data_IF_333736872134
#
_entry.id   IF_333736872134
#
_cell.length_a   1.000
_cell.length_b   1.000
_cell.length_c   1.000
_cell.angle_alpha   90.00
_cell.angle_beta   90.00
_cell.angle_gamma   90.00
#
_symmetry.space_group_name_H-M   'P 1'
#
loop_
_entity.id
_entity.type
_entity.pdbx_description
1 polymer ?
#
# COMPACT_ATOMS: atom_id res chain seq x y z
N UNK A 1 2.28 5.72 28.21
CA UNK A 1 1.29 5.71 27.91
C UNK A 1 1.71 7.25 26.97
N UNK A 2 1.42 6.92 26.13
CA UNK A 2 1.38 8.35 25.33
C UNK A 2 -0.52 8.72 24.87
N UNK A 3 -1.05 9.44 25.62
CA UNK A 3 -2.33 9.78 25.42
C UNK A 3 -1.83 10.52 23.79
N UNK A 4 -2.45 9.64 22.80
CA UNK A 4 -2.65 9.85 21.54
C UNK A 4 -3.87 11.23 21.20
N UNK A 5 -3.66 12.11 21.24
CA UNK A 5 -4.53 13.39 21.33
C UNK A 5 -5.08 12.85 20.39
N UNK A 6 -6.89 12.32 20.23
CA UNK A 6 -7.48 12.65 19.55
C UNK A 6 -7.97 13.90 18.60
N UNK A 7 -7.42 13.46 17.29
CA UNK A 7 -7.61 14.47 16.30
C UNK A 7 -8.91 14.95 15.92
N UNK A 8 -9.46 15.91 16.17
CA UNK A 8 -10.82 16.48 15.95
C UNK A 8 -11.29 16.83 14.52
N UNK A 9 -11.78 16.14 13.70
CA UNK A 9 -12.23 16.42 12.06
C UNK A 9 -13.80 17.05 12.27
N UNK A 10 -14.14 18.42 12.06
CA UNK A 10 -15.56 18.04 11.93
C UNK A 10 -15.92 17.58 10.55
N UNK A 11 -17.26 17.39 10.42
CA UNK A 11 -18.04 16.80 9.12
C UNK A 11 -19.23 17.29 8.96
N UNK A 12 -19.96 17.53 7.87
CA UNK A 12 -21.32 17.61 7.70
C UNK A 12 -21.82 16.42 7.30
N UNK A 13 -23.21 16.49 7.49
CA UNK A 13 -24.12 15.23 6.72
C UNK A 13 -24.67 15.73 5.48
N UNK A 14 -24.15 14.54 4.73
CA UNK A 14 -25.14 14.40 3.23
C UNK A 14 -25.97 14.31 2.71
N UNK A 15 -27.16 14.49 2.95
CA UNK A 15 -29.11 13.81 2.44
C UNK A 15 -28.70 13.52 0.79
N UNK A 16 -28.16 14.54 0.08
CA UNK A 16 -28.16 13.68 -0.81
C UNK A 16 -26.83 12.98 -1.72
N UNK A 17 -27.04 12.38 -2.62
CA UNK A 17 -26.22 11.12 -3.35
C UNK A 17 -26.37 11.62 -4.92
N UNK A 18 -25.07 11.01 -5.13
CA UNK A 18 -24.83 10.81 -7.05
C UNK A 18 -23.91 11.47 -7.51
N UNK A 19 -23.18 11.67 -8.45
CA UNK A 19 -22.42 11.92 -9.27
C UNK A 19 -22.08 13.39 -9.24
N UNK A 20 -23.18 13.85 -9.44
CA UNK A 20 -23.36 15.54 -9.69
C UNK A 20 -22.80 16.13 -8.29
N UNK A 21 -23.78 15.69 -7.48
CA UNK A 21 -23.53 16.25 -5.87
C UNK A 21 -22.10 16.21 -5.58
N UNK A 22 -21.52 15.09 -5.92
CA UNK A 22 -19.94 14.87 -5.19
C UNK A 22 -19.02 15.82 -6.35
N UNK A 23 -19.38 15.85 -8.03
CA UNK A 23 -18.62 16.82 -8.82
C UNK A 23 -18.56 18.45 -7.91
N UNK A 24 -19.97 18.21 -7.59
CA UNK A 24 -19.85 20.04 -6.96
C UNK A 24 -19.28 20.31 -6.14
N UNK A 25 -19.58 19.21 -4.64
CA UNK A 25 -18.42 19.16 -3.75
C UNK A 25 -17.21 19.16 -3.80
N UNK A 26 -16.56 18.72 -4.29
CA UNK A 26 -15.30 18.55 -4.77
C UNK A 26 -14.58 19.72 -5.54
N UNK A 27 -15.33 20.80 -6.31
CA UNK A 27 -15.70 22.07 -6.91
C UNK A 27 -15.38 23.22 -6.26
N UNK A 28 -16.08 22.95 -4.90
CA UNK A 28 -15.84 23.58 -2.95
C UNK A 28 -15.29 23.50 -2.54
N UNK A 29 -14.10 22.40 -2.96
CA UNK A 29 -12.86 21.91 -1.78
C UNK A 29 -13.35 21.18 -0.40
N UNK A 30 -14.99 20.50 -0.77
CA UNK A 30 -15.62 19.61 0.31
C UNK A 30 -15.58 18.09 -0.60
N UNK A 31 -14.54 17.37 0.26
CA UNK A 31 -14.63 15.27 -0.35
C UNK A 31 -15.49 14.89 0.12
N UNK A 32 -16.27 14.55 -0.95
CA UNK A 32 -17.22 13.02 -0.35
C UNK A 32 -17.05 12.06 0.88
N UNK A 33 -17.36 11.71 1.50
CA UNK A 33 -16.89 10.68 2.33
C UNK A 33 -17.97 9.83 3.02
N UNK A 34 -17.52 8.41 3.40
CA UNK A 34 -18.62 7.85 3.80
C UNK A 34 -17.97 6.95 5.21
N UNK A 35 -19.02 7.18 6.34
CA UNK A 35 -18.92 6.39 7.68
C UNK A 35 -19.46 5.11 7.74
N UNK A 36 -19.04 4.26 8.00
CA UNK A 36 -19.34 2.89 8.04
C UNK A 36 -18.45 2.05 9.05
N UNK A 37 -19.36 0.92 9.64
CA UNK A 37 -18.81 -0.14 10.41
C UNK A 37 -19.68 0.04 12.12
N UNK A 38 -19.46 -0.77 12.72
CA UNK A 38 -19.96 -1.11 13.82
C UNK A 38 -21.92 -1.34 13.71
N UNK A 39 -22.94 -0.99 15.05
CA UNK A 39 -24.11 -1.55 14.97
C UNK A 39 -24.70 -0.53 14.25
N UNK A 40 -23.93 0.60 12.84
CA UNK A 40 -25.38 1.29 12.59
C UNK A 40 -25.16 1.40 11.45
N UNK A 41 -26.29 2.28 10.53
CA UNK A 41 -26.36 1.72 9.22
C UNK A 41 -24.99 2.87 8.84
N UNK A 42 -24.93 3.06 7.33
CA UNK A 42 -22.95 3.73 7.11
C UNK A 42 -24.01 5.17 6.78
N UNK A 43 -23.30 6.27 6.75
CA UNK A 43 -23.83 7.67 6.64
C UNK A 43 -22.98 8.53 5.62
N UNK A 44 -23.52 8.76 5.14
CA UNK A 44 -22.56 9.63 3.83
C UNK A 44 -22.26 11.17 4.78
N UNK A 45 -20.93 11.64 4.33
CA UNK A 45 -20.50 12.79 4.88
C UNK A 45 -19.76 13.65 4.13
N UNK A 46 -19.56 15.07 4.26
CA UNK A 46 -18.12 15.85 3.78
C UNK A 46 -17.36 16.33 4.61
N UNK A 47 -15.97 16.36 3.92
CA UNK A 47 -15.46 16.81 5.03
C UNK A 47 -14.68 17.91 4.13
N UNK A 48 -13.93 18.92 4.85
CA UNK A 48 -12.96 19.92 4.24
C UNK A 48 -12.05 19.28 3.68
N UNK A 49 -11.33 20.11 2.35
CA UNK A 49 -10.00 18.99 1.70
C UNK A 49 -9.20 20.36 2.56
N UNK A 50 -9.37 21.19 3.13
CA UNK A 50 -8.40 21.87 3.90
C UNK A 50 -7.79 21.41 4.90
N UNK A 51 -8.76 21.38 5.99
CA UNK A 51 -9.09 20.78 7.48
C UNK A 51 -8.23 19.06 7.37
N UNK A 52 -8.77 18.76 6.36
CA UNK A 52 -7.97 17.56 6.25
C UNK A 52 -6.74 17.05 5.83
N UNK A 53 -6.06 18.20 5.17
CA UNK A 53 -4.99 17.83 4.72
C UNK A 53 -4.20 18.06 5.41
N UNK A 54 -4.50 19.41 6.24
CA UNK A 54 -3.31 19.77 7.14
C UNK A 54 -3.31 18.75 8.95
N UNK A 55 -4.75 18.11 8.66
CA UNK A 55 -4.80 16.64 10.13
C UNK A 55 -3.71 15.57 9.65
N UNK A 56 -3.78 15.07 8.14
CA UNK A 56 -3.03 14.19 7.51
C UNK A 56 -1.43 14.67 7.43
N UNK A 57 -1.24 15.90 7.46
CA UNK A 57 0.21 16.51 8.01
C UNK A 57 0.83 16.48 9.41
N UNK A 58 -0.04 16.27 10.14
CA UNK A 58 0.24 16.11 11.78
C UNK A 58 0.14 15.38 12.21
N UNK A 59 -0.72 14.24 11.51
CA UNK A 59 -0.63 12.61 11.90
C UNK A 59 0.14 12.17 11.61
N UNK A 60 0.84 11.35 11.96
CA UNK A 60 1.57 9.91 12.01
C UNK A 60 1.58 8.97 11.08
N UNK A 61 0.53 8.99 10.35
CA UNK A 61 -0.08 8.37 9.23
C UNK A 61 -1.38 8.06 9.25
N UNK A 62 -1.85 7.36 8.00
CA UNK A 62 -3.40 7.07 8.06
C UNK A 62 -4.32 6.42 8.59
N UNK A 63 -3.35 5.43 9.38
CA UNK A 63 -3.98 4.62 10.54
C UNK A 63 -4.16 5.39 11.79
N UNK A 64 -4.51 7.10 12.16
CA UNK A 64 -4.55 7.95 13.20
C UNK A 64 -6.48 7.64 13.32
N UNK A 65 -6.50 7.66 14.63
CA UNK A 65 -7.57 7.45 15.22
C UNK A 65 -8.30 9.00 15.23
N UNK A 66 -9.14 9.59 14.30
CA UNK A 66 -10.29 10.99 14.19
C UNK A 66 -11.40 10.93 14.74
N UNK A 67 -11.79 11.83 15.92
CA UNK A 67 -12.82 12.39 16.42
C UNK A 67 -13.50 12.75 15.20
N UNK A 68 -14.64 12.36 14.75
CA UNK A 68 -15.10 12.77 14.00
C UNK A 68 -16.82 13.74 14.62
N UNK A 69 -16.90 14.82 14.58
CA UNK A 69 -17.52 16.07 15.08
C UNK A 69 -18.72 16.29 14.01
N UNK A 70 -19.75 16.00 14.23
CA UNK A 70 -20.72 16.65 12.99
C UNK A 70 -21.42 17.87 13.53
N UNK A 71 -22.00 18.89 12.32
CA UNK A 71 -22.16 19.68 12.53
C UNK A 71 -23.58 20.17 12.36
N UNK A 72 -23.94 21.06 13.80
CA UNK A 72 -25.56 20.47 14.07
C UNK A 72 -25.77 20.16 15.31
N UNK A 73 -24.90 19.37 15.34
CA UNK A 73 -25.02 17.94 16.31
C UNK A 73 -24.04 17.90 17.58
N UNK A 74 -23.95 17.45 18.60
CA UNK A 74 -23.15 17.20 19.65
C UNK A 74 -22.50 15.82 19.31
N UNK A 75 -23.02 15.37 18.33
CA UNK A 75 -22.72 13.63 18.39
C UNK A 75 -20.77 13.61 17.86
N UNK A 76 -20.11 13.16 18.66
CA UNK A 76 -18.73 12.57 18.39
C UNK A 76 -18.39 11.13 18.28
N UNK A 77 -18.05 10.76 17.33
CA UNK A 77 -17.53 9.41 16.90
C UNK A 77 -16.28 9.17 16.58
N UNK A 78 -15.68 8.46 17.00
CA UNK A 78 -14.32 7.76 17.05
C UNK A 78 -14.62 6.77 15.64
N UNK A 79 -13.40 7.13 14.80
CA UNK A 79 -13.61 6.68 13.28
C UNK A 79 -12.08 6.72 12.99
N UNK A 80 -11.55 5.61 11.82
CA UNK A 80 -10.23 6.04 11.22
C UNK A 80 -10.66 5.55 9.70
N UNK A 81 -9.32 6.19 9.26
CA UNK A 81 -9.66 6.34 7.47
C UNK A 81 -9.16 4.66 7.22
N UNK A 82 -10.29 4.53 6.76
CA UNK A 82 -9.89 3.27 6.33
C UNK A 82 -9.00 2.91 4.37
N UNK A 83 -9.63 4.06 3.76
CA UNK A 83 -9.54 4.40 2.98
C UNK A 83 -8.94 5.63 1.60
N UNK A 84 -8.39 5.81 1.49
CA UNK A 84 -8.33 7.41 0.77
C UNK A 84 -8.28 7.22 -0.73
N UNK A 85 -9.19 7.76 -1.47
CA UNK A 85 -9.09 8.20 -2.86
C UNK A 85 -7.98 9.40 -3.44
N UNK A 86 -7.08 9.07 -3.95
CA UNK A 86 -6.12 10.33 -4.87
C UNK A 86 -6.47 10.69 -6.16
N UNK A 87 -6.79 11.39 -6.75
CA UNK A 87 -6.64 11.35 -8.09
C UNK A 87 -5.13 11.52 -8.58
N UNK A 88 -4.91 10.58 -9.27
CA UNK A 88 -3.30 10.14 -9.61
C UNK A 88 -2.29 11.32 -10.38
N UNK A 89 -3.36 12.61 -11.05
CA UNK A 89 -3.42 13.49 -12.12
C UNK A 89 -2.79 14.51 -10.91
N UNK A 90 -3.72 15.22 -10.61
CA UNK A 90 -4.07 16.22 -9.55
C UNK A 90 -3.83 15.95 -8.24
N UNK A 91 -3.44 15.22 -7.81
CA UNK A 91 -3.24 14.86 -6.27
C UNK A 91 -4.11 15.22 -5.57
N UNK A 92 -5.71 15.65 -5.76
CA UNK A 92 -6.50 15.67 -5.16
C UNK A 92 -7.12 14.43 -4.53
N UNK A 93 -7.64 14.79 -3.32
CA UNK A 93 -8.38 13.90 -2.65
C UNK A 93 -9.91 13.79 -3.55
N UNK A 94 -10.17 12.33 -3.58
CA UNK A 94 -11.61 12.47 -4.71
C UNK A 94 -12.65 11.55 -3.56
N UNK A 95 -12.08 10.83 -2.61
CA UNK A 95 -13.57 9.78 -1.87
C UNK A 95 -12.42 9.41 -0.38
N UNK A 96 -13.08 9.30 0.65
CA UNK A 96 -12.89 9.08 1.41
C UNK A 96 -13.82 8.20 2.53
N UNK A 97 -13.33 6.65 3.27
CA UNK A 97 -13.37 5.94 3.83
C UNK A 97 -13.57 5.89 5.27
N UNK A 98 -14.13 5.96 6.46
CA UNK A 98 -13.74 5.55 7.35
C UNK A 98 -14.62 5.08 8.06
N UNK A 99 -14.01 3.99 9.02
CA UNK A 99 -14.42 3.01 9.73
C UNK A 99 -14.80 3.52 11.06
N UNK A 100 -15.47 2.89 11.68
CA UNK A 100 -16.20 3.52 13.18
C UNK A 100 -15.21 2.48 14.06
N UNK A 101 -14.75 2.73 14.91
CA UNK A 101 -13.98 2.09 15.90
C UNK A 101 -15.11 2.38 17.13
N UNK A 102 -15.11 0.58 17.31
CA UNK A 102 -16.13 -0.03 18.36
C UNK A 102 -14.99 -0.31 19.50
N UNK A 103 -14.74 -0.21 20.77
CA UNK A 103 -14.36 -0.76 21.69
C UNK A 103 -14.29 -2.26 21.65
N UNK A 104 -13.30 -3.02 22.21
CA UNK A 104 -12.92 -4.36 21.58
C UNK A 104 -13.26 -5.19 20.81
N UNK A 105 -13.69 -4.54 19.36
CA UNK A 105 -13.66 -5.16 17.99
C UNK A 105 -12.32 -4.77 17.19
N UNK A 106 -12.04 -6.14 16.80
CA UNK A 106 -10.58 -6.11 16.20
C UNK A 106 -10.44 -5.27 14.81
N UNK A 107 -9.51 -4.67 14.43
CA UNK A 107 -9.38 -4.10 13.36
C UNK A 107 -8.34 -4.50 12.29
N UNK A 108 -9.17 -4.76 10.63
CA UNK A 108 -7.65 -4.96 9.55
C UNK A 108 -7.24 -3.79 9.20
N UNK A 109 -6.05 -3.58 9.20
CA UNK A 109 -5.42 -2.47 8.81
C UNK A 109 -4.29 -2.74 8.03
N UNK A 110 -4.05 -1.66 7.46
CA UNK A 110 -2.34 -1.59 6.58
C UNK A 110 -1.53 -0.81 7.72
N UNK A 111 -0.73 -1.77 7.64
CA UNK A 111 0.72 -0.69 8.23
C UNK A 111 1.52 -0.07 7.47
N UNK A 112 2.05 0.79 7.32
CA UNK A 112 3.36 1.07 6.29
C UNK A 112 4.40 0.58 7.55
N UNK A 113 5.44 0.05 6.24
CA UNK A 113 6.90 -0.15 6.54
C UNK A 113 7.92 0.60 6.48
N UNK A 114 8.91 1.51 6.95
CA UNK A 114 9.93 2.28 7.36
C UNK A 114 11.30 1.64 6.97
N UNK A 115 12.12 1.80 6.15
CA UNK A 115 13.40 0.88 6.63
C UNK A 115 14.17 1.86 7.10
N UNK A 116 15.02 1.64 8.13
CA UNK A 116 15.92 2.26 8.59
C UNK A 116 17.54 1.38 8.46
N UNK A 117 18.50 2.23 8.61
CA UNK A 117 19.76 1.40 8.67
C UNK A 117 20.24 1.68 7.10
N UNK A 118 21.73 1.56 7.12
CA UNK A 118 22.42 1.62 5.95
C UNK A 118 23.23 -0.17 5.73
N UNK A 119 22.26 -0.69 4.78
CA UNK A 119 22.31 -2.06 4.65
C UNK A 119 23.84 -2.32 3.52
N UNK A 120 24.48 -3.45 4.46
CA UNK A 120 25.76 -3.92 4.74
C UNK A 120 25.39 -4.41 2.89
N UNK A 121 24.90 -4.95 2.27
CA UNK A 121 24.46 -5.57 1.05
C UNK A 121 24.65 -4.54 0.31
N UNK A 122 24.09 -2.90 0.52
CA UNK A 122 24.23 -1.92 -0.53
C UNK A 122 25.66 -1.65 -0.58
N UNK A 123 26.32 -1.55 0.39
CA UNK A 123 27.73 -1.12 0.29
C UNK A 123 28.46 -1.97 -0.78
N UNK A 124 28.61 -3.36 -0.72
CA UNK A 124 28.64 -4.39 -1.35
C UNK A 124 27.95 -4.22 -3.01
N UNK A 125 27.71 -3.17 -3.46
CA UNK A 125 27.20 -2.47 -4.54
C UNK A 125 25.54 -3.45 -5.11
N UNK A 126 24.93 -3.99 -3.57
CA UNK A 126 23.62 -4.46 -4.42
C UNK A 126 22.46 -3.37 -4.10
N UNK A 127 21.27 -4.00 -4.65
CA UNK A 127 20.14 -2.89 -4.81
C UNK A 127 18.88 -3.50 -3.54
N UNK A 128 18.38 -3.07 -2.72
CA UNK A 128 17.74 -2.79 -2.01
C UNK A 128 16.01 -2.79 -2.80
N UNK A 129 15.63 -3.87 -2.83
CA UNK A 129 14.43 -4.15 -3.66
C UNK A 129 13.10 -4.45 -2.29
N UNK A 130 12.51 -3.01 -2.75
CA UNK A 130 11.27 -3.05 -1.28
C UNK A 130 10.00 -3.69 -1.91
N UNK A 131 9.32 -5.38 -1.42
CA UNK A 131 8.31 -5.25 -1.89
C UNK A 131 7.25 -5.26 -1.66
N UNK A 132 6.76 -5.23 -0.19
CA UNK A 132 6.15 -5.26 0.04
C UNK A 132 5.99 -3.88 1.47
N UNK A 133 5.62 -2.85 1.10
CA UNK A 133 5.46 -1.63 1.68
C UNK A 133 4.57 -1.40 3.09
N UNK A 134 3.12 -1.92 2.30
CA UNK A 134 2.25 -1.96 3.65
C UNK A 134 2.25 -3.85 4.39
N UNK A 135 1.88 -3.74 5.29
CA UNK A 135 1.72 -5.17 5.54
C UNK A 135 0.08 -5.25 6.35
N UNK A 136 -1.28 -5.93 6.16
CA UNK A 136 -2.31 -5.85 6.44
C UNK A 136 -1.93 -7.00 8.04
N UNK A 137 -2.77 -5.82 8.70
CA UNK A 137 -2.62 -6.12 10.68
C UNK A 137 -3.82 -6.64 11.10
N UNK A 138 -4.34 -7.52 12.10
CA UNK A 138 -5.67 -7.34 12.68
C UNK A 138 -5.00 -7.06 14.06
N UNK A 139 -5.64 -6.04 14.55
CA UNK A 139 -5.06 -5.53 15.82
C UNK A 139 -6.08 -5.04 16.78
N UNK A 140 -6.09 -4.46 18.04
CA UNK A 140 -7.29 -3.68 18.90
C UNK A 140 -7.12 -2.31 18.49
N UNK A 141 -7.54 -1.23 18.89
CA UNK A 141 -7.82 -0.06 18.83
C UNK A 141 -7.08 0.66 19.43
N UNK A 142 -6.67 -0.30 20.68
CA UNK A 142 -5.63 0.36 21.35
C UNK A 142 -4.18 0.15 21.28
N UNK A 143 -4.06 -1.02 20.38
CA UNK A 143 -2.32 -1.56 20.28
C UNK A 143 -2.31 -0.59 18.56
N UNK A 144 -2.67 0.40 18.32
CA UNK A 144 -2.83 1.11 16.96
C UNK A 144 -1.01 0.97 16.93
N UNK A 145 -1.12 0.92 15.85
CA UNK A 145 0.43 1.10 15.19
C UNK A 145 0.63 2.05 14.25
N UNK A 146 1.51 2.76 13.69
CA UNK A 146 1.36 3.86 12.90
C UNK A 146 2.38 3.43 11.83
N UNK A 147 3.68 2.80 11.92
CA UNK A 147 4.26 2.10 11.24
C UNK A 147 5.38 0.97 12.01
N UNK A 148 5.73 0.54 11.13
CA UNK A 148 6.71 -0.57 11.16
C UNK A 148 8.35 -0.34 10.84
N UNK A 149 8.77 0.05 12.15
CA UNK A 149 10.66 0.21 11.70
C UNK A 149 11.24 -0.99 11.42
N UNK A 150 11.61 -1.20 10.55
CA UNK A 150 12.34 -2.64 10.21
C UNK A 150 14.20 -2.04 10.13
N UNK A 151 15.26 -2.52 10.60
CA UNK A 151 16.57 -2.10 10.63
C UNK A 151 16.88 -2.95 9.55
N UNK A 152 17.54 -2.65 8.51
CA UNK A 152 18.09 -3.44 7.28
C UNK A 152 19.70 -2.98 7.42
N UNK A 153 20.31 -2.82 8.64
CA UNK A 153 21.94 -2.92 8.50
C UNK A 153 22.39 -4.20 8.65
N UNK A 154 21.91 -5.05 9.00
CA UNK A 154 22.63 -6.13 8.51
C UNK A 154 22.37 -7.17 7.44
N UNK A 155 21.74 -6.95 6.57
CA UNK A 155 21.28 -7.21 5.52
C UNK A 155 22.22 -7.96 4.22
N UNK A 156 23.15 -8.77 4.39
CA UNK A 156 23.99 -9.20 3.26
C UNK A 156 23.18 -9.05 1.43
N UNK A 157 24.21 -8.92 0.54
CA UNK A 157 24.08 -9.49 -0.52
C UNK A 157 22.72 -10.80 -0.89
N UNK A 158 21.92 -10.82 -1.57
CA UNK A 158 20.83 -12.43 -1.28
C UNK A 158 20.21 -12.90 -0.72
N UNK A 159 20.27 -11.53 0.61
CA UNK A 159 19.29 -12.15 1.83
C UNK A 159 17.82 -11.21 1.91
N UNK A 160 17.00 -11.65 2.46
CA UNK A 160 15.61 -11.08 2.56
C UNK A 160 14.84 -11.02 3.97
N UNK A 161 14.45 -9.86 4.24
CA UNK A 161 13.58 -10.21 5.11
C UNK A 161 11.67 -10.57 5.05
N UNK A 162 11.37 -11.35 5.59
CA UNK A 162 9.80 -12.19 5.25
C UNK A 162 9.26 -11.58 6.75
N UNK A 163 7.91 -11.52 6.40
CA UNK A 163 7.01 -11.27 7.33
C UNK A 163 6.95 -11.81 8.78
N UNK A 164 7.54 -12.97 8.67
CA UNK A 164 8.09 -14.00 9.67
C UNK A 164 9.07 -13.37 10.93
N UNK A 165 9.85 -12.40 10.04
CA UNK A 165 11.07 -11.70 11.18
C UNK A 165 10.33 -10.96 11.73
N UNK A 166 9.47 -10.09 11.20
CA UNK A 166 8.58 -8.84 12.31
C UNK A 166 7.94 -8.96 13.14
N UNK A 167 7.41 -10.42 13.31
CA UNK A 167 6.45 -10.55 14.49
C UNK A 167 7.11 -10.04 15.92
N UNK A 168 8.20 -10.49 15.90
CA UNK A 168 8.56 -9.35 17.14
C UNK A 168 8.60 -8.61 17.59
N UNK A 169 7.74 -7.15 16.27
CA UNK A 169 7.55 -6.38 16.18
C UNK A 169 6.13 -5.49 16.39
N UNK A 170 5.22 -6.31 16.60
CA UNK A 170 4.07 -6.87 16.70
C UNK A 170 3.43 -6.77 18.50
N UNK A 171 2.55 -6.27 18.86
CA UNK A 171 1.88 -6.34 20.39
C UNK A 171 1.34 -7.89 20.19
N UNK A 172 1.16 -8.14 21.46
CA UNK A 172 0.66 -9.49 21.62
C UNK A 172 -0.35 -9.75 21.17
N UNK A 173 -1.83 -8.50 21.03
CA UNK A 173 -2.73 -8.71 20.99
C UNK A 173 -3.29 -8.48 19.24
N UNK A 174 -1.98 -8.26 18.27
CA UNK A 174 -2.18 -8.17 17.11
C UNK A 174 -1.58 -9.15 16.26
N UNK A 175 -2.15 -9.70 15.11
CA UNK A 175 -1.63 -10.69 14.34
C UNK A 175 -1.57 -9.94 12.73
N UNK A 176 -0.40 -10.82 11.91
CA UNK A 176 -0.61 -10.62 10.79
C UNK A 176 -1.22 -11.43 9.88
N UNK A 177 -2.01 -10.65 9.06
CA UNK A 177 -3.42 -11.35 7.97
C UNK A 177 -2.72 -11.99 6.74
N UNK A 178 -1.33 -11.70 6.08
CA UNK A 178 -0.28 -12.02 5.33
C UNK A 178 0.66 -13.53 5.70
N UNK A 179 0.49 -14.21 4.59
CA UNK A 179 1.27 -15.05 4.55
C UNK A 179 3.16 -14.90 5.25
N UNK A 180 3.37 -15.78 6.26
CA UNK A 180 4.51 -15.92 7.09
C UNK A 180 5.98 -15.57 6.28
N UNK A 181 5.55 -16.22 5.08
CA UNK A 181 6.51 -16.56 4.27
C UNK A 181 6.74 -15.50 2.91
N UNK A 182 5.70 -14.45 3.20
CA UNK A 182 5.66 -13.50 2.67
C UNK A 182 7.16 -12.45 2.61
N UNK A 183 7.56 -12.14 1.43
CA UNK A 183 9.07 -11.15 1.59
C UNK A 183 8.76 -9.91 1.80
N UNK A 184 9.26 -9.15 2.75
CA UNK A 184 8.98 -7.43 2.53
C UNK A 184 10.09 -7.14 1.88
N UNK A 185 11.52 -7.26 2.01
CA UNK A 185 12.33 -6.54 1.57
C UNK A 185 13.83 -7.65 0.60
N UNK A 186 14.15 -7.70 0.03
CA UNK A 186 15.13 -8.25 -0.50
C UNK A 186 16.55 -7.46 -0.82
N UNK A 187 17.64 -7.74 -0.85
CA UNK A 187 19.04 -6.97 -1.08
C UNK A 187 19.49 -8.05 -2.73
N UNK A 188 18.93 -7.42 -3.87
CA UNK A 188 19.33 -7.73 -5.01
C UNK A 188 20.61 -7.42 -5.66
N UNK A 189 21.66 -8.90 -5.71
CA UNK A 189 23.24 -8.47 -6.53
C UNK A 189 22.81 -7.92 -7.67
N UNK A 190 23.73 -6.84 -8.19
CA UNK A 190 23.77 -6.09 -9.21
C UNK A 190 23.70 -7.04 -10.71
N UNK A 191 23.41 -6.87 -11.66
CA UNK A 191 22.63 -7.87 -12.78
C UNK A 191 24.42 -8.17 -13.35
N UNK A 192 25.16 -7.09 -13.38
CA UNK A 192 26.35 -7.28 -13.92
C UNK A 192 27.37 -8.41 -13.08
N UNK A 193 27.57 -8.59 -11.76
CA UNK A 193 27.74 -9.81 -11.78
C UNK A 193 27.34 -11.06 -11.85
N UNK A 194 26.14 -11.06 -11.77
CA UNK A 194 25.64 -12.27 -12.68
C UNK A 194 25.72 -13.13 -13.75
N UNK A 195 26.18 -11.97 -14.95
CA UNK A 195 27.00 -12.20 -16.20
C UNK A 195 28.32 -12.70 -16.14
N UNK A 196 29.36 -12.16 -15.09
CA UNK A 196 30.64 -12.31 -14.76
C UNK A 196 30.93 -13.99 -14.08
N UNK A 197 29.51 -14.49 -14.00
CA UNK A 197 29.70 -15.90 -12.85
C UNK A 197 29.22 -16.92 -14.12
N UNK A 198 28.60 -16.11 -14.72
CA UNK A 198 27.99 -17.40 -15.88
C UNK A 198 29.35 -17.63 -17.25
N UNK A 199 29.87 -16.45 -17.32
CA UNK A 199 30.82 -16.45 -18.31
C UNK A 199 32.44 -17.34 -17.89
N UNK A 200 32.30 -17.97 -16.54
CA UNK A 200 33.40 -18.57 -16.54
C UNK A 200 33.30 -20.24 -15.96
N UNK A 201 32.02 -20.81 -16.70
CA UNK A 201 32.07 -22.05 -17.12
C UNK A 201 33.02 -22.61 -17.74
N UNK A 202 33.81 -23.68 -17.76
CA UNK A 202 34.73 -24.26 -18.54
C UNK A 202 34.29 -24.91 -19.60
N UNK A 203 34.74 -24.46 -20.95
CA UNK A 203 34.56 -24.77 -22.37
C UNK A 203 34.65 -26.39 -22.42
N UNK A 204 34.40 -27.25 -22.27
CA UNK A 204 34.38 -28.47 -22.55
C UNK A 204 34.47 -28.89 -24.22
N UNK A 205 35.33 -28.92 -25.08
CA UNK A 205 35.20 -29.62 -26.01
C UNK A 205 34.13 -30.74 -26.68
N UNK A 206 33.57 -30.34 -27.32
CA UNK A 206 33.20 -31.88 -28.50
C UNK A 206 33.03 -31.23 -30.15
N UNK A 207 33.60 -31.35 -30.80
CA UNK A 207 33.19 -32.04 -32.09
C UNK A 207 31.69 -31.61 -33.23
N UNK A 208 32.79 -30.94 -34.30
CA UNK A 208 32.37 -30.26 -35.67
C UNK A 208 31.81 -31.79 -36.15
N UNK A 209 30.77 -31.52 -36.94
CA UNK A 209 30.33 -32.05 -38.12
C UNK A 209 29.17 -31.01 -38.54
N UNK A 210 29.65 -30.52 -39.71
CA UNK A 210 29.18 -30.29 -41.11
C UNK A 210 27.59 -30.06 -41.41
N UNK A 211 27.53 -29.29 -41.89
CA UNK A 211 26.46 -28.97 -42.99
C UNK A 211 25.33 -29.33 -43.42
N UNK A 212 24.01 -28.35 -43.68
CA UNK A 212 23.04 -28.46 -44.61
C UNK A 212 22.69 -26.94 -45.02
N UNK A 213 22.70 -26.13 -45.89
CA UNK A 213 22.19 -24.98 -46.64
C UNK A 213 20.58 -24.32 -46.42
N UNK A 214 20.22 -23.63 -46.74
CA UNK A 214 18.66 -23.12 -46.07
C UNK A 214 18.10 -23.27 -47.60
N UNK A 215 16.96 -23.94 -47.47
CA UNK A 215 15.69 -23.90 -48.54
C UNK A 215 15.05 -22.64 -48.54
N UNK A 216 14.62 -21.64 -48.71
CA UNK A 216 13.99 -20.74 -49.22
C UNK A 216 12.77 -21.37 -50.24
N UNK A 217 11.47 -21.43 -49.56
CA UNK A 217 10.17 -21.66 -50.57
C UNK A 217 9.71 -20.38 -50.36
N UNK A 218 9.37 -19.35 -51.31
CA UNK A 218 8.22 -18.25 -51.59
C UNK A 218 7.28 -18.87 -51.96
N UNK A 219 6.09 -18.25 -52.03
CA UNK A 219 5.00 -17.82 -52.80
C UNK A 219 2.88 -18.65 -51.91
N UNK A 220 2.38 -17.74 -52.31
CA UNK A 220 1.11 -18.21 -52.20
C UNK A 220 0.53 -17.21 -51.59
N UNK A 221 0.11 -16.00 -52.40
CA UNK A 221 -0.96 -15.01 -52.56
C UNK A 221 -1.65 -15.60 -53.36
N UNK A 222 -3.35 -15.48 -52.50
CA UNK A 222 -4.55 -15.94 -53.14
C UNK A 222 -5.56 -15.14 -52.35
N UNK A 223 -6.01 -13.90 -53.99
CA UNK A 223 -7.01 -13.44 -53.41
C UNK A 223 -8.83 -14.16 -53.82
N UNK A 224 -9.43 -13.56 -53.10
CA UNK A 224 -10.83 -13.04 -53.57
C UNK A 224 -11.66 -13.85 -52.85
N UNK A 225 -13.27 -14.05 -52.32
CA UNK A 225 -14.26 -13.52 -52.98
C UNK A 225 -15.65 -13.23 -51.97
N UNK A 226 -15.93 -12.41 -51.80
CA UNK A 226 -18.08 -12.37 -52.22
C UNK A 226 -18.52 -13.57 -51.60
N UNK A 227 -19.60 -13.18 -50.94
CA UNK A 227 -21.00 -13.40 -51.57
C UNK A 227 -22.04 -13.64 -49.74
N UNK A 228 -23.07 -12.97 -49.55
CA UNK A 228 -24.36 -12.31 -49.21
C UNK A 228 -24.76 -12.27 -47.61
#
# INVERSE_FOLDING_TARGET
MSESADIVLTVAKRPDQGKGMSRRLRRQGQIPAVVYGGDRPPVSISVDEHSLRELLKHAAGENTIFLLKLEGTKEERRAMIREIQKDPISGRYVHIDFIRITAGHKLHVRVPVELVGDCVGVRGGGRVDFISRELEVELLPRDMLDKFTVDISDLDLGHHLSVSDLTGLLPESARFLEDPLRVVVVVATPKAAAAEVEAAAPVGETVITEAAEPEVIRKGKVEAEEGE
#
